data_IF_184688564122
#
_entry.id   IF_184688564122
#
_cell.length_a   1.000
_cell.length_b   1.000
_cell.length_c   1.000
_cell.angle_alpha   90.00
_cell.angle_beta   90.00
_cell.angle_gamma   90.00
#
_symmetry.space_group_name_H-M   'P 1'
#
loop_
_entity.id
_entity.type
_entity.pdbx_description
1 polymer ?
#
# COMPACT_ATOMS: atom_id res chain seq x y z
N UNK A 1 -6.69 13.87 23.16
CA UNK A 1 -5.98 13.15 21.86
C UNK A 1 -6.86 11.27 21.21
N UNK A 2 -6.97 11.85 20.01
CA UNK A 2 -7.71 10.37 19.42
C UNK A 2 -6.92 9.19 20.07
N UNK A 3 -7.63 8.20 20.04
CA UNK A 3 -8.02 6.55 20.07
C UNK A 3 -6.61 6.11 19.63
N UNK A 4 -5.48 5.74 20.17
CA UNK A 4 -4.85 4.87 19.51
C UNK A 4 -5.24 3.74 18.59
N UNK A 5 -4.92 3.38 17.78
CA UNK A 5 -5.32 2.55 16.51
C UNK A 5 -4.11 1.57 15.80
N UNK A 6 -3.87 0.84 16.30
CA UNK A 6 -2.94 -0.04 15.45
C UNK A 6 -3.41 -1.37 14.44
N UNK A 7 -2.56 -2.05 13.58
CA UNK A 7 -2.97 -3.03 12.79
C UNK A 7 -2.47 -3.69 12.44
N UNK A 8 -2.49 -5.26 12.33
CA UNK A 8 -2.08 -6.40 11.78
C UNK A 8 -2.55 -6.30 10.69
N UNK A 9 -1.53 -6.49 9.56
CA UNK A 9 -2.18 -6.55 7.79
C UNK A 9 -1.47 -7.74 7.45
N UNK A 10 -1.73 -8.83 7.77
CA UNK A 10 -1.31 -10.11 7.19
C UNK A 10 -2.03 -10.49 5.71
N UNK A 11 -0.97 -10.54 4.58
CA UNK A 11 -1.42 -11.20 3.06
C UNK A 11 -1.47 -12.90 3.51
N UNK A 12 -2.27 -13.82 2.95
CA UNK A 12 -2.68 -15.10 2.93
C UNK A 12 -1.83 -15.36 2.28
N UNK A 13 -0.81 -15.67 2.15
CA UNK A 13 0.40 -16.29 0.94
C UNK A 13 0.40 -17.80 1.66
N UNK A 14 0.28 -18.46 2.81
CA UNK A 14 0.56 -19.46 3.60
C UNK A 14 0.37 -19.49 4.80
N UNK A 15 1.69 -20.59 5.36
CA UNK A 15 1.86 -20.52 6.88
C UNK A 15 2.35 -19.07 7.85
N UNK A 16 1.38 -18.84 8.58
CA UNK A 16 2.24 -17.23 9.47
C UNK A 16 3.44 -17.97 9.97
N UNK A 17 4.56 -17.65 9.53
CA UNK A 17 6.07 -17.73 10.81
C UNK A 17 5.84 -16.41 12.01
N UNK A 18 7.04 -17.02 12.75
CA UNK A 18 7.29 -16.38 14.19
C UNK A 18 7.95 -15.11 13.62
N UNK A 19 8.40 -14.31 12.45
CA UNK A 19 8.60 -13.24 12.23
C UNK A 19 7.59 -12.33 12.05
N UNK A 20 6.21 -12.84 11.26
CA UNK A 20 4.73 -12.31 11.01
C UNK A 20 3.86 -12.12 12.44
N UNK A 21 3.72 -13.17 13.25
CA UNK A 21 3.42 -13.15 14.79
C UNK A 21 4.05 -11.99 15.68
N UNK A 22 5.29 -12.02 15.48
CA UNK A 22 6.10 -10.59 16.48
C UNK A 22 5.70 -9.51 15.74
N UNK A 23 5.26 -9.27 14.70
CA UNK A 23 4.94 -7.74 14.22
C UNK A 23 3.73 -7.89 15.20
N UNK A 24 2.73 -8.27 15.14
CA UNK A 24 1.54 -8.17 15.16
C UNK A 24 1.22 -8.54 16.62
N UNK A 25 2.31 -8.68 17.55
CA UNK A 25 2.31 -8.99 19.03
C UNK A 25 2.99 -7.76 19.61
N UNK A 26 3.66 -6.54 18.71
CA UNK A 26 4.27 -5.57 19.03
C UNK A 26 3.34 -4.28 18.60
N UNK A 27 1.99 -5.00 17.47
CA UNK A 27 1.15 -4.06 17.27
C UNK A 27 -0.01 -3.90 18.29
N UNK A 28 -0.35 -5.56 18.74
CA UNK A 28 -1.48 -5.44 19.68
C UNK A 28 -0.63 -4.37 21.38
N UNK A 29 0.35 -4.87 21.52
CA UNK A 29 0.74 -4.29 22.54
C UNK A 29 0.86 -3.01 23.05
N UNK A 30 1.42 -2.52 21.73
CA UNK A 30 0.83 -0.84 21.84
C UNK A 30 -0.74 -0.35 21.72
N UNK A 31 -1.50 -1.22 21.17
CA UNK A 31 -2.61 -0.86 20.99
C UNK A 31 -3.28 -0.67 22.57
N UNK A 32 -3.04 -2.07 23.68
CA UNK A 32 -3.20 -2.33 24.74
C UNK A 32 -2.70 -1.89 25.46
N UNK A 33 -1.93 -0.92 25.54
CA UNK A 33 -1.01 -0.28 26.32
C UNK A 33 -1.57 1.05 26.48
N UNK A 34 -1.98 1.49 25.35
CA UNK A 34 -2.27 3.29 25.10
C UNK A 34 -3.99 2.64 25.12
N UNK A 35 -4.64 1.36 25.77
CA UNK A 35 -6.27 1.80 26.04
C UNK A 35 -6.72 1.92 24.36
N UNK A 36 -5.89 1.39 22.87
CA UNK A 36 -6.52 1.75 22.17
C UNK A 36 -7.27 0.44 21.52
N UNK A 37 -7.35 0.35 19.78
CA UNK A 37 -8.35 -0.66 19.38
C UNK A 37 -6.36 -1.41 18.56
N UNK A 38 -6.69 -2.55 18.19
CA UNK A 38 -5.88 -3.91 17.45
C UNK A 38 -6.44 -4.07 16.15
N UNK A 39 -7.05 -3.67 15.33
CA UNK A 39 -7.52 -4.25 13.91
C UNK A 39 -6.50 -5.38 13.33
N UNK A 40 -7.42 -6.04 12.84
CA UNK A 40 -7.19 -6.95 11.60
C UNK A 40 -7.47 -6.46 10.33
N UNK A 41 -6.65 -6.57 9.30
CA UNK A 41 -6.86 -6.12 7.85
C UNK A 41 -6.23 -7.31 6.98
N UNK A 42 -6.96 -8.27 6.21
CA UNK A 42 -5.82 -8.82 5.37
C UNK A 42 -5.84 -8.79 4.09
N UNK A 43 -4.27 -8.50 3.67
CA UNK A 43 -4.37 -7.46 2.22
C UNK A 43 -4.03 -8.73 1.11
N UNK A 44 -4.95 -8.80 0.58
CA UNK A 44 -5.20 -10.12 -0.51
C UNK A 44 -5.20 -10.10 -1.97
N UNK A 45 -4.71 -8.63 -2.17
CA UNK A 45 -4.32 -7.71 -3.44
C UNK A 45 -3.29 -8.76 -4.71
N UNK A 46 -2.65 -9.24 -4.15
CA UNK A 46 -1.78 -10.24 -4.73
C UNK A 46 -2.53 -11.80 -4.93
N UNK A 47 -3.31 -11.48 -5.93
CA UNK A 47 -4.05 -13.34 -6.02
C UNK A 47 -3.28 -13.85 -6.81
N UNK A 48 -2.37 -14.14 -7.17
CA UNK A 48 -1.51 -15.24 -7.76
C UNK A 48 -0.89 -15.89 -6.36
N UNK A 49 -0.62 -15.42 -5.27
CA UNK A 49 -0.21 -16.08 -3.80
C UNK A 49 -0.98 -16.40 -3.08
N UNK A 50 -1.93 -15.81 -3.72
CA UNK A 50 -3.47 -16.33 -2.65
C UNK A 50 -3.03 -18.13 -2.14
N UNK A 51 -3.48 -18.36 -0.93
CA UNK A 51 -3.35 -19.82 -0.50
C UNK A 51 -4.49 -19.87 0.38
N UNK A 52 -5.47 -21.00 -0.29
CA UNK A 52 -6.74 -21.27 0.19
C UNK A 52 -6.20 -21.63 1.43
N UNK A 53 -7.55 -21.15 2.81
CA UNK A 53 -7.29 -21.36 4.19
C UNK A 53 -6.21 -20.29 5.04
N UNK A 54 -5.52 -19.87 4.49
CA UNK A 54 -4.66 -18.99 4.77
C UNK A 54 -5.20 -18.31 5.95
N UNK A 55 -6.13 -17.84 5.60
CA UNK A 55 -6.85 -16.62 6.74
C UNK A 55 -7.42 -17.17 7.89
N UNK A 56 -7.84 -18.85 7.58
CA UNK A 56 -8.21 -19.35 8.92
C UNK A 56 -7.23 -19.81 9.54
N UNK A 57 -5.61 -19.71 8.99
CA UNK A 57 -4.71 -19.96 9.80
C UNK A 57 -4.02 -19.11 10.25
N UNK A 58 -4.11 -17.78 9.67
CA UNK A 58 -4.43 -16.73 10.40
C UNK A 58 -4.89 -16.19 11.85
N UNK A 59 -6.32 -16.47 11.70
CA UNK A 59 -7.72 -16.65 12.69
C UNK A 59 -7.33 -17.36 13.79
N UNK A 60 -7.27 -18.55 13.58
CA UNK A 60 -6.65 -19.51 14.73
C UNK A 60 -5.29 -19.12 15.48
N UNK A 61 -3.72 -18.82 14.60
CA UNK A 61 -2.73 -18.65 15.14
C UNK A 61 -3.23 -17.51 16.36
N UNK A 62 -3.63 -15.84 15.99
CA UNK A 62 -3.78 -14.93 16.90
C UNK A 62 -4.58 -15.35 17.97
N UNK A 63 -6.03 -16.54 17.98
CA UNK A 63 -6.62 -16.71 19.10
C UNK A 63 -5.69 -17.89 19.59
N UNK A 64 -4.62 -18.63 19.18
CA UNK A 64 -4.02 -19.32 20.45
C UNK A 64 -3.17 -18.59 20.89
N UNK A 65 -2.57 -17.37 20.84
CA UNK A 65 -1.41 -16.68 20.94
C UNK A 65 -1.91 -15.47 21.84
N UNK A 66 -3.21 -15.27 22.00
CA UNK A 66 -4.11 -14.42 22.60
C UNK A 66 -4.01 -12.84 22.15
N UNK A 67 -3.86 -12.85 20.72
CA UNK A 67 -3.63 -11.60 20.19
C UNK A 67 -5.21 -11.10 19.74
N UNK A 68 -5.71 -10.98 20.76
CA UNK A 68 -7.53 -10.96 20.15
C UNK A 68 -7.53 -9.38 19.36
N UNK A 69 -7.73 -9.81 18.46
CA UNK A 69 -8.35 -8.10 17.72
C UNK A 69 -9.67 -8.03 17.96
N UNK A 70 -9.86 -6.25 17.62
CA UNK A 70 -11.04 -5.70 18.24
C UNK A 70 -11.81 -5.36 16.93
N UNK A 71 -11.44 -5.02 16.16
CA UNK A 71 -12.04 -5.35 15.04
C UNK A 71 -11.38 -5.75 13.36
N UNK A 72 -11.91 -6.48 12.64
CA UNK A 72 -11.67 -7.14 11.27
C UNK A 72 -12.80 -7.68 10.68
N UNK A 73 -12.63 -8.47 9.79
CA UNK A 73 -13.72 -9.21 9.24
C UNK A 73 -14.60 -9.84 9.32
N UNK A 74 -14.47 -10.64 10.65
CA UNK A 74 -15.54 -11.09 11.50
C UNK A 74 -16.21 -10.28 12.60
N UNK A 75 -15.49 -9.10 12.35
CA UNK A 75 -15.94 -7.99 13.85
C UNK A 75 -15.99 -6.56 13.01
N UNK A 76 -16.95 -6.68 12.94
CA UNK A 76 -17.14 -4.76 12.23
C UNK A 76 -16.86 -3.72 13.13
N UNK A 77 -16.07 -2.80 13.01
CA UNK A 77 -15.86 -1.33 13.83
C UNK A 77 -16.42 -0.17 12.98
N UNK A 78 -17.30 -0.54 11.85
CA UNK A 78 -17.51 0.84 10.65
C UNK A 78 -16.60 1.57 9.92
N UNK A 79 -15.48 0.72 10.00
CA UNK A 79 -14.61 1.23 8.90
C UNK A 79 -14.15 0.26 7.93
N UNK A 80 -14.70 -1.22 7.85
CA UNK A 80 -14.81 -1.81 6.84
C UNK A 80 -14.89 -1.38 5.45
N UNK A 81 -14.80 -2.37 4.40
CA UNK A 81 -14.72 -3.70 4.66
C UNK A 81 -12.87 -3.79 4.82
N UNK A 82 -12.84 -4.97 5.85
CA UNK A 82 -11.25 -5.54 6.43
C UNK A 82 -10.38 -6.23 5.49
N UNK A 83 -10.86 -6.56 4.44
CA UNK A 83 -10.39 -7.33 3.09
C UNK A 83 -10.36 -6.35 2.31
N UNK A 84 -8.65 -6.71 1.30
CA UNK A 84 -8.28 -5.68 0.23
C UNK A 84 -9.30 -5.82 -0.89
N UNK A 85 -9.51 -6.85 -1.00
CA UNK A 85 -10.31 -7.47 -2.51
C UNK A 85 -11.63 -6.99 -2.47
N UNK A 86 -12.12 -6.65 -1.35
CA UNK A 86 -13.49 -6.47 -1.11
C UNK A 86 -13.42 -4.85 -1.49
N UNK A 87 -12.54 -4.31 -0.77
CA UNK A 87 -11.79 -2.39 -0.95
C UNK A 87 -12.19 -2.20 -2.68
N UNK A 88 -10.98 -3.40 -3.06
CA UNK A 88 -10.86 -3.09 -4.74
C UNK A 88 -12.45 -3.34 -5.57
N UNK A 89 -13.25 -4.33 -4.99
CA UNK A 89 -14.76 -4.19 -5.71
C UNK A 89 -15.78 -3.02 -5.60
N UNK A 90 -15.10 -2.37 -4.09
CA UNK A 90 -15.81 -1.14 -4.08
C UNK A 90 -15.25 0.09 -4.78
N UNK A 91 -14.30 0.02 -5.49
CA UNK A 91 -13.64 1.19 -6.13
C UNK A 91 -12.89 2.24 -5.77
N UNK A 92 -12.94 1.85 -4.30
CA UNK A 92 -12.15 3.00 -3.63
C UNK A 92 -10.72 3.40 -3.69
N UNK A 93 -9.95 2.38 -4.22
CA UNK A 93 -8.44 2.87 -4.77
C UNK A 93 -8.66 3.75 -5.84
N UNK A 94 -8.66 3.28 -7.15
CA UNK A 94 -8.93 4.15 -8.28
C UNK A 94 -9.99 5.30 -7.67
N UNK A 95 -10.54 5.62 -7.07
CA UNK A 95 -10.91 6.98 -6.49
C UNK A 95 -10.15 7.74 -5.63
N UNK A 96 -9.63 7.01 -5.01
CA UNK A 96 -8.18 8.00 -4.17
C UNK A 96 -7.23 7.68 -5.51
N UNK A 97 -6.90 7.38 -6.84
CA UNK A 97 -5.86 7.58 -6.94
C UNK A 97 -6.29 8.58 -8.51
N UNK A 98 -7.63 8.79 -8.33
CA UNK A 98 -8.31 9.96 -9.16
C UNK A 98 -8.01 11.38 -8.45
N UNK A 99 -8.75 11.26 -7.10
CA UNK A 99 -8.00 12.60 -6.43
C UNK A 99 -6.94 13.13 -6.41
N UNK A 100 -5.82 12.34 -6.77
CA UNK A 100 -4.29 12.65 -7.13
C UNK A 100 -3.80 12.95 -7.87
N UNK A 101 -4.42 12.36 -9.00
CA UNK A 101 -4.63 13.14 -10.81
C UNK A 101 -5.42 14.53 -10.40
N UNK A 102 -6.34 14.24 -10.09
CA UNK A 102 -6.99 15.82 -9.93
C UNK A 102 -5.92 17.19 -9.42
N UNK A 103 -5.06 16.81 -8.39
CA UNK A 103 -4.05 17.56 -7.69
C UNK A 103 -2.95 17.42 -8.18
N UNK A 104 -2.70 16.95 -9.13
CA UNK A 104 -1.32 16.73 -10.56
C UNK A 104 -0.27 15.94 -9.48
N UNK A 105 -0.66 14.96 -8.13
CA UNK A 105 0.28 14.29 -7.46
C UNK A 105 0.00 12.92 -8.45
N UNK A 106 -0.42 12.50 -8.82
CA UNK A 106 -0.78 11.18 -9.72
C UNK A 106 -1.36 11.79 -11.26
N UNK A 107 -0.89 10.90 -11.94
CA UNK A 107 -0.74 10.79 -14.04
C UNK A 107 -1.02 9.68 -14.24
N UNK A 108 -1.53 9.57 -15.37
CA UNK A 108 -1.86 8.26 -16.08
C UNK A 108 -0.21 7.95 -16.80
N UNK A 109 -0.09 6.42 -17.21
CA UNK A 109 1.00 5.99 -17.74
C UNK A 109 0.58 5.32 -18.91
N UNK A 110 0.91 5.48 -20.02
CA UNK A 110 0.72 4.00 -21.32
C UNK A 110 2.10 3.46 -21.63
N UNK A 111 3.12 3.72 -20.76
CA UNK A 111 4.81 3.22 -21.58
C UNK A 111 4.12 1.81 -21.52
N UNK A 112 4.33 1.19 -22.78
CA UNK A 112 4.91 -0.55 -23.14
C UNK A 112 6.33 -1.23 -21.97
N UNK A 113 5.52 -2.45 -22.14
CA UNK A 113 6.66 -3.04 -20.90
C UNK A 113 8.70 -2.96 -21.83
N UNK A 114 8.26 -2.56 -23.41
CA UNK A 114 9.18 -2.37 -23.50
C UNK A 114 9.69 -1.44 -23.59
N UNK A 115 9.14 -0.45 -23.78
CA UNK A 115 9.80 0.87 -23.34
C UNK A 115 10.42 1.07 -21.77
N UNK A 116 9.37 0.89 -21.02
CA UNK A 116 10.04 0.52 -19.55
C UNK A 116 11.59 -0.42 -19.45
N UNK A 117 11.65 -1.24 -20.36
CA UNK A 117 12.99 -2.15 -20.24
C UNK A 117 14.03 -1.25 -20.53
N UNK A 118 13.95 -0.51 -21.73
CA UNK A 118 14.71 0.57 -22.34
C UNK A 118 15.13 1.22 -21.25
N UNK A 119 14.39 1.81 -20.03
CA UNK A 119 15.20 2.85 -18.82
C UNK A 119 16.24 2.13 -17.87
N UNK A 120 16.01 0.59 -18.11
CA UNK A 120 16.98 0.15 -16.88
C UNK A 120 18.66 0.37 -17.69
N UNK A 121 19.11 0.75 -16.44
CA UNK A 121 20.85 1.23 -16.55
C UNK A 121 21.33 -0.01 -15.70
N UNK A 122 22.82 0.03 -16.19
CA UNK A 122 23.25 -1.39 -15.22
C UNK A 122 24.32 -0.14 -14.62
N UNK A 123 24.44 0.20 -13.33
CA UNK A 123 25.28 1.00 -12.36
C UNK A 123 26.02 0.28 -11.09
N UNK A 124 26.94 0.02 -11.50
CA UNK A 124 27.99 -1.00 -9.70
C UNK A 124 27.70 -1.99 -9.95
N UNK A 125 27.22 -2.91 -10.90
CA UNK A 125 26.89 -4.38 -11.27
C UNK A 125 25.35 -4.65 -11.20
N UNK A 126 24.25 -3.72 -11.00
CA UNK A 126 22.69 -3.15 -10.45
C UNK A 126 22.03 -3.10 -11.82
N UNK A 127 21.18 -3.56 -12.15
CA UNK A 127 20.07 -2.88 -13.09
C UNK A 127 19.26 -2.16 -11.67
N UNK A 128 19.04 -0.72 -12.23
CA UNK A 128 18.81 0.12 -11.62
C UNK A 128 17.22 0.74 -12.70
N UNK A 129 16.28 0.96 -12.28
CA UNK A 129 15.31 1.62 -13.39
C UNK A 129 14.69 3.01 -12.47
N UNK A 130 15.32 3.95 -12.94
CA UNK A 130 14.62 5.26 -13.16
C UNK A 130 13.58 5.54 -13.67
N UNK A 131 11.92 6.19 -13.26
CA UNK A 131 11.25 6.10 -14.78
C UNK A 131 11.02 7.36 -15.38
N UNK A 132 11.31 8.21 -15.56
CA UNK A 132 11.65 9.24 -16.72
C UNK A 132 10.34 9.98 -16.76
N UNK A 133 9.69 9.74 -16.24
CA UNK A 133 8.53 10.70 -15.97
C UNK A 133 7.90 10.98 -17.67
N UNK A 134 8.23 9.95 -18.78
CA UNK A 134 7.77 10.50 -20.11
C UNK A 134 5.82 10.82 -19.99
N UNK A 135 5.15 10.13 -19.65
CA UNK A 135 3.85 10.51 -19.91
C UNK A 135 3.23 11.55 -18.70
N UNK A 136 4.30 12.37 -18.13
CA UNK A 136 3.88 13.30 -17.36
C UNK A 136 3.35 14.43 -18.00
N UNK A 137 3.85 14.47 -19.21
CA UNK A 137 3.67 15.48 -20.15
C UNK A 137 2.63 15.44 -21.06
N UNK A 138 1.78 14.52 -21.10
CA UNK A 138 0.32 14.40 -22.18
C UNK A 138 -0.66 15.15 -21.66
N UNK A 139 -0.91 15.64 -23.02
CA UNK A 139 -2.07 16.87 -23.08
C UNK A 139 -3.26 15.79 -22.56
N UNK A 140 -4.35 16.82 -21.89
CA UNK A 140 -5.51 16.26 -21.46
C UNK A 140 -5.80 15.22 -22.37
N UNK A 141 -6.10 15.75 -23.87
CA UNK A 141 -6.89 15.18 -25.21
C UNK A 141 -6.36 13.87 -25.39
N UNK A 142 -4.78 13.80 -25.43
CA UNK A 142 -3.46 12.43 -25.69
C UNK A 142 -4.50 11.49 -24.75
N UNK A 143 -4.05 11.95 -23.08
CA UNK A 143 -4.91 11.38 -21.98
C UNK A 143 -6.03 10.47 -22.50
N UNK A 144 -7.50 11.72 -23.04
CA UNK A 144 -8.33 11.26 -23.11
C UNK A 144 -8.88 10.29 -24.15
N UNK A 145 -8.15 10.53 -25.42
CA UNK A 145 -7.77 9.48 -26.69
C UNK A 145 -7.24 8.49 -26.31
N UNK A 146 -6.37 8.11 -25.50
CA UNK A 146 -5.52 6.48 -25.20
C UNK A 146 -6.04 5.93 -24.38
N UNK A 147 -7.26 6.68 -23.28
CA UNK A 147 -8.23 5.94 -22.89
C UNK A 147 -9.62 6.19 -23.56
N UNK A 148 -10.09 6.35 -24.47
CA UNK A 148 -11.27 5.89 -25.31
C UNK A 148 -10.98 4.72 -26.44
N UNK A 149 -9.42 4.96 -26.80
CA UNK A 149 -8.68 3.95 -27.41
C UNK A 149 -8.86 2.51 -26.89
N UNK A 150 -8.93 2.22 -25.60
CA UNK A 150 -8.57 1.58 -24.50
C UNK A 150 -7.36 1.00 -24.29
N UNK A 151 -6.48 2.10 -24.59
CA UNK A 151 -5.01 1.54 -23.94
C UNK A 151 -4.93 0.95 -22.99
N UNK A 152 -3.83 -0.05 -22.69
CA UNK A 152 -3.47 -0.35 -20.89
C UNK A 152 -2.56 0.90 -20.70
N UNK A 153 -3.08 1.24 -19.63
CA UNK A 153 -2.81 1.79 -18.46
C UNK A 153 -2.22 1.91 -17.22
N UNK A 154 -1.37 2.67 -16.57
CA UNK A 154 -1.48 2.36 -14.76
C UNK A 154 -1.03 3.75 -14.48
N UNK A 155 -1.56 3.99 -13.07
CA UNK A 155 -1.12 4.97 -12.62
C UNK A 155 -0.20 5.29 -11.53
N UNK A 156 0.67 6.56 -12.05
CA UNK A 156 1.83 6.48 -11.19
C UNK A 156 1.50 7.70 -10.15
N UNK A 157 2.86 8.12 -9.32
CA UNK A 157 2.70 9.02 -8.36
C UNK A 157 3.41 9.82 -9.38
N UNK A 158 3.32 11.25 -8.75
CA UNK A 158 4.13 12.34 -9.48
C UNK A 158 4.81 12.78 -8.14
N UNK A 159 6.43 12.24 -7.95
CA UNK A 159 6.97 12.86 -7.10
C UNK A 159 7.72 13.74 -7.10
N UNK A 160 7.88 14.72 -6.21
CA UNK A 160 9.25 15.78 -6.03
C UNK A 160 10.40 15.48 -6.62
N UNK A 161 11.22 16.23 -7.73
CA UNK A 161 12.03 15.52 -7.73
C UNK A 161 13.30 16.55 -7.06
N UNK A 162 13.00 17.62 -6.26
CA UNK A 162 13.96 18.37 -5.54
C UNK A 162 13.47 18.91 -4.08
N UNK A 163 14.60 18.68 -2.98
CA UNK A 163 14.47 19.38 -1.84
C UNK A 163 14.10 17.66 -1.12
N UNK A 164 13.49 17.59 0.11
CA UNK A 164 13.69 16.42 1.07
C UNK A 164 12.30 16.09 1.82
N UNK A 165 11.86 14.58 1.82
CA UNK A 165 10.58 14.10 2.65
C UNK A 165 10.79 13.93 4.07
N UNK A 166 10.68 14.57 4.84
CA UNK A 166 11.12 13.65 5.98
C UNK A 166 9.92 12.97 7.03
N UNK A 167 9.65 12.23 7.59
CA UNK A 167 9.44 11.89 8.57
C UNK A 167 9.78 11.08 9.63
N UNK A 168 8.83 11.86 11.08
CA UNK A 168 9.43 10.85 12.27
C UNK A 168 8.80 9.86 12.37
N UNK A 169 9.93 8.95 13.21
CA UNK A 169 9.96 7.50 13.52
C UNK A 169 9.89 7.75 14.84
N UNK A 170 9.24 6.42 15.70
CA UNK A 170 9.13 7.00 17.57
C UNK A 170 10.14 6.04 17.90
N UNK A 171 10.94 5.34 16.82
CA UNK A 171 12.28 4.68 17.60
C UNK A 171 13.64 5.43 16.89
N UNK A 172 13.50 5.38 15.57
CA UNK A 172 14.65 6.20 15.32
C UNK A 172 14.94 7.38 15.15
N UNK A 173 13.46 8.57 15.29
CA UNK A 173 13.89 9.60 15.02
C UNK A 173 13.67 10.43 13.72
N UNK A 174 13.70 11.43 13.50
CA UNK A 174 13.63 12.21 12.18
C UNK A 174 14.15 11.37 11.05
N UNK A 175 13.42 10.66 10.17
CA UNK A 175 14.36 10.12 9.10
C UNK A 175 13.89 11.12 7.52
N UNK A 176 15.07 11.41 6.90
CA UNK A 176 14.96 12.57 5.76
C UNK A 176 15.35 12.00 4.46
N UNK A 177 14.73 11.46 3.45
CA UNK A 177 15.07 11.14 1.80
C UNK A 177 14.98 12.25 1.26
N UNK A 178 16.07 12.22 0.25
CA UNK A 178 16.52 13.91 -0.69
C UNK A 178 15.57 13.12 -1.91
N UNK A 179 14.45 13.66 -2.55
CA UNK A 179 13.45 13.85 -3.04
C UNK A 179 14.15 13.17 -4.50
N UNK A 180 15.05 13.33 -4.92
CA UNK A 180 15.90 12.87 -6.21
C UNK A 180 15.77 11.31 -6.45
N UNK A 181 15.64 10.45 -4.97
CA UNK A 181 16.01 9.03 -4.64
C UNK A 181 14.57 8.54 -4.58
N UNK A 182 13.41 9.25 -4.81
CA UNK A 182 12.08 8.97 -4.99
C UNK A 182 11.71 8.50 -6.23
N UNK A 183 11.25 7.06 -6.73
CA UNK A 183 10.82 6.82 -8.18
C UNK A 183 9.60 7.21 -7.91
N UNK A 184 9.03 7.30 -9.62
CA UNK A 184 7.36 7.67 -9.56
C UNK A 184 6.74 6.26 -9.67
N UNK A 185 6.62 5.65 -8.08
CA UNK A 185 5.84 4.47 -8.50
C UNK A 185 4.35 4.20 -8.87
N UNK A 186 4.02 2.72 -9.14
CA UNK A 186 2.82 2.48 -9.24
C UNK A 186 1.51 2.82 -8.61
N UNK A 187 0.73 3.10 -8.39
CA UNK A 187 -0.38 3.54 -7.46
C UNK A 187 -1.78 2.36 -7.79
N UNK A 188 -2.11 2.47 -9.37
CA UNK A 188 -2.78 1.62 -10.07
C UNK A 188 -2.12 0.59 -11.09
N UNK A 189 -2.42 -0.71 -11.13
CA UNK A 189 -1.77 -1.77 -12.04
C UNK A 189 -2.41 -1.78 -13.47
N UNK A 190 -2.13 -2.48 -14.39
CA UNK A 190 -2.47 -2.33 -15.78
C UNK A 190 -4.04 -3.11 -15.12
N UNK A 191 -4.34 -4.20 -14.58
CA UNK A 191 -5.56 -5.33 -14.21
C UNK A 191 -6.18 -4.26 -13.56
N UNK A 192 -6.06 -3.04 -12.75
CA UNK A 192 -6.76 -2.13 -12.03
C UNK A 192 -6.91 -2.37 -10.61
N UNK A 193 -5.83 -2.85 -10.19
CA UNK A 193 -5.17 -3.07 -8.88
C UNK A 193 -4.35 -2.31 -8.54
N UNK A 194 -4.45 -2.06 -6.74
CA UNK A 194 -3.60 -0.97 -6.33
C UNK A 194 -2.37 -1.80 -6.18
N UNK A 195 -1.26 -1.52 -6.09
CA UNK A 195 0.13 -1.62 -5.14
C UNK A 195 -0.15 -1.76 -3.93
N UNK A 196 0.75 -2.60 -3.38
CA UNK A 196 0.82 -2.91 -1.74
C UNK A 196 0.73 -1.78 -1.15
N UNK A 197 2.12 -0.61 -1.68
CA UNK A 197 2.15 0.63 -0.78
C UNK A 197 0.88 1.18 -0.63
N UNK A 198 0.30 1.53 -2.28
CA UNK A 198 -0.78 2.53 -2.19
C UNK A 198 -2.07 2.31 -1.44
N UNK A 199 -1.86 0.58 -1.75
CA UNK A 199 -3.62 0.20 -0.78
C UNK A 199 -3.32 0.57 0.67
N UNK A 200 -2.00 0.29 1.30
CA UNK A 200 -1.69 0.44 2.33
C UNK A 200 -1.69 1.56 3.39
N UNK A 201 -1.76 2.71 2.27
CA UNK A 201 -1.42 4.15 2.36
C UNK A 201 -3.28 4.51 2.87
N UNK A 202 -4.06 4.33 1.63
CA UNK A 202 -5.28 4.72 1.75
C UNK A 202 -6.00 4.03 2.87
N UNK A 203 -5.71 2.22 3.35
CA UNK A 203 -6.92 1.73 4.04
C UNK A 203 -6.22 2.51 5.41
N UNK A 204 -5.34 2.40 6.11
CA UNK A 204 -4.40 3.40 7.33
C UNK A 204 -5.03 4.51 7.53
N UNK A 205 -5.23 5.35 6.52
CA UNK A 205 -6.40 6.33 6.50
C UNK A 205 -7.84 6.22 6.29
N UNK A 206 -7.67 5.27 5.79
CA UNK A 206 -9.97 5.64 6.55
C UNK A 206 -9.71 4.51 7.42
N UNK A 207 -8.99 3.73 8.18
CA UNK A 207 -9.69 2.86 9.32
C UNK A 207 -9.01 4.05 10.38
N UNK A 208 -8.72 4.93 10.17
CA UNK A 208 -8.05 5.74 11.36
C UNK A 208 -7.23 5.63 11.84
N UNK A 209 -5.93 4.58 11.65
CA UNK A 209 -4.89 3.72 11.64
C UNK A 209 -3.88 5.25 12.64
N UNK A 210 -3.16 4.93 13.52
CA UNK A 210 -2.53 6.17 13.96
C UNK A 210 -1.21 5.61 14.31
N UNK A 211 -0.60 4.46 14.61
CA UNK A 211 0.48 3.99 15.02
C UNK A 211 0.68 2.76 13.90
N UNK A 212 1.54 3.02 13.25
CA UNK A 212 2.14 1.80 12.09
C UNK A 212 3.13 1.46 12.49
N UNK A 213 3.01 -0.13 12.74
CA UNK A 213 4.28 -1.22 13.06
C UNK A 213 4.59 -2.07 11.96
N UNK A 214 6.18 -2.26 11.89
CA UNK A 214 6.25 -2.83 10.42
C UNK A 214 7.73 -3.15 10.64
N UNK A 215 8.68 -3.62 10.24
CA UNK A 215 9.70 -4.26 10.04
C UNK A 215 10.17 -3.23 9.31
N UNK A 216 12.06 -3.51 9.19
CA UNK A 216 12.95 -2.65 8.95
C UNK A 216 13.06 -2.50 7.57
N UNK A 217 12.34 -3.20 6.95
CA UNK A 217 12.60 -3.72 5.61
C UNK A 217 11.86 -2.83 4.20
#
# INVERSE_FOLDING_TARGET
MSRVRTRYAPSPTGRMHVGNLRTALYAYLIAKHEGGDFLLRIEDTDQERYVEGAVEIIYQTLKDTGLIHDEGPDKDGGVGPYVQSERQASGIYLEYAKKLIDKGEAYYCFCTPERLASLKETVGGEEIMAYDKHCLGLSQEEIKANLEAGLPYVIRQNNPVTGTTTFNDEIYGDITVDNSELDDMVLIKSDGYPTYNFANVVDDHLMGITHVVRGNE
#
